data_IF_783402982750
#
_entry.id   IF_783402982750
#
_cell.length_a   1.000
_cell.length_b   1.000
_cell.length_c   1.000
_cell.angle_alpha   90.00
_cell.angle_beta   90.00
_cell.angle_gamma   90.00
#
_symmetry.space_group_name_H-M   'P 1'
#
loop_
_entity.id
_entity.type
_entity.pdbx_description
1 polymer ?
#
# COMPACT_ATOMS: atom_id res chain seq x y z
N UNK A 1 -62.53 1.70 -50.97
CA UNK A 1 -61.94 0.37 -50.34
C UNK A 1 -61.38 0.64 -49.16
N UNK A 2 -61.90 0.48 -48.12
CA UNK A 2 -61.57 0.89 -46.37
C UNK A 2 -61.23 0.20 -45.45
N UNK A 3 -59.91 0.24 -45.45
CA UNK A 3 -59.05 -0.78 -44.72
C UNK A 3 -59.08 -0.37 -43.03
N UNK A 4 -59.89 -0.51 -42.26
CA UNK A 4 -59.73 -0.27 -40.86
C UNK A 4 -59.31 -1.42 -40.08
N UNK A 5 -57.83 -1.17 -39.91
CA UNK A 5 -57.29 -2.54 -39.21
C UNK A 5 -57.97 -1.92 -37.74
N UNK A 6 -58.42 -2.78 -36.80
CA UNK A 6 -59.07 -2.62 -35.26
C UNK A 6 -58.08 -2.84 -34.91
N UNK A 7 -57.93 -1.73 -33.80
CA UNK A 7 -57.01 -1.02 -32.80
C UNK A 7 -56.43 -2.68 -31.62
N UNK A 8 -57.28 -3.09 -31.72
CA UNK A 8 -57.78 -4.81 -30.92
C UNK A 8 -56.18 -5.29 -31.58
N UNK A 9 -56.61 -5.34 -32.70
CA UNK A 9 -55.11 -6.24 -33.14
C UNK A 9 -53.36 -5.80 -33.27
N UNK A 10 -53.24 -4.78 -33.27
CA UNK A 10 -52.18 -4.02 -33.14
C UNK A 10 -51.87 -3.91 -31.35
N UNK A 11 -52.88 -3.74 -30.74
CA UNK A 11 -52.59 -4.42 -29.37
C UNK A 11 -51.99 -5.11 -28.92
N UNK A 12 -52.91 -6.25 -29.43
CA UNK A 12 -52.14 -7.68 -29.03
C UNK A 12 -50.84 -8.57 -29.92
N UNK A 13 -50.18 -7.45 -30.75
CA UNK A 13 -49.40 -7.60 -31.58
C UNK A 13 -47.81 -7.22 -30.94
N UNK A 14 -47.83 -5.57 -30.25
CA UNK A 14 -47.58 -4.54 -29.29
C UNK A 14 -47.05 -6.07 -28.29
N UNK A 15 -48.18 -6.09 -27.03
CA UNK A 15 -48.03 -7.31 -26.01
C UNK A 15 -47.09 -8.50 -26.46
N UNK A 16 -47.11 -9.44 -27.36
CA UNK A 16 -46.62 -10.60 -28.15
C UNK A 16 -45.44 -10.08 -28.71
N UNK A 17 -44.90 -9.06 -28.81
CA UNK A 17 -44.07 -8.49 -29.61
C UNK A 17 -42.60 -7.81 -27.89
N UNK A 18 -43.41 -7.75 -26.73
CA UNK A 18 -42.71 -7.07 -25.92
C UNK A 18 -42.49 -8.44 -24.77
N UNK A 19 -43.35 -9.44 -25.22
CA UNK A 19 -43.10 -10.27 -24.30
C UNK A 19 -42.05 -11.21 -24.51
N UNK A 20 -41.42 -11.74 -26.30
CA UNK A 20 -40.68 -12.00 -26.23
C UNK A 20 -39.43 -11.42 -26.24
N UNK A 21 -39.28 -10.10 -26.27
CA UNK A 21 -38.05 -9.10 -26.01
C UNK A 21 -37.59 -9.11 -24.51
N UNK A 22 -38.70 -9.31 -23.77
CA UNK A 22 -38.04 -9.56 -22.10
C UNK A 22 -37.53 -10.97 -21.61
N UNK A 23 -38.09 -12.10 -22.44
CA UNK A 23 -37.35 -13.34 -21.57
C UNK A 23 -36.03 -13.78 -22.85
N UNK A 24 -35.11 -12.49 -23.11
CA UNK A 24 -34.24 -12.59 -23.62
C UNK A 24 -32.73 -12.01 -23.05
N UNK A 25 -33.28 -11.33 -21.85
CA UNK A 25 -31.72 -10.63 -20.91
C UNK A 25 -31.53 -11.12 -20.26
N UNK A 26 -32.09 -12.43 -18.95
CA UNK A 26 -31.71 -12.80 -18.15
C UNK A 26 -30.91 -14.32 -18.59
N UNK A 27 -29.92 -13.85 -19.18
CA UNK A 27 -28.84 -14.94 -19.17
C UNK A 27 -27.77 -14.19 -18.12
N UNK A 28 -28.09 -14.09 -16.70
CA UNK A 28 -27.10 -14.10 -15.78
C UNK A 28 -26.17 -15.17 -16.27
N UNK A 29 -24.71 -14.96 -16.78
CA UNK A 29 -23.56 -15.84 -16.95
C UNK A 29 -23.50 -15.57 -15.67
N UNK A 30 -23.75 -16.80 -14.90
CA UNK A 30 -23.08 -17.14 -13.29
C UNK A 30 -22.34 -17.76 -14.07
N UNK A 31 -20.80 -17.03 -13.78
CA UNK A 31 -19.59 -18.23 -13.83
C UNK A 31 -19.79 -18.94 -12.77
N UNK A 32 -19.38 -20.54 -13.51
CA UNK A 32 -19.48 -21.24 -12.30
C UNK A 32 -17.98 -21.30 -11.90
N UNK A 33 -17.87 -20.76 -10.71
CA UNK A 33 -16.38 -20.63 -10.00
C UNK A 33 -16.49 -22.07 -9.91
N UNK A 34 -15.55 -22.35 -10.40
CA UNK A 34 -14.92 -23.85 -10.48
C UNK A 34 -14.07 -24.29 -9.07
N UNK A 35 -14.28 -25.23 -8.42
CA UNK A 35 -13.53 -25.25 -7.57
C UNK A 35 -12.49 -25.44 -6.81
N UNK A 36 -11.86 -24.61 -6.13
CA UNK A 36 -10.21 -24.00 -5.99
C UNK A 36 -9.25 -24.74 -6.63
N UNK A 37 -8.13 -24.91 -6.92
CA UNK A 37 -7.06 -25.50 -7.03
C UNK A 37 -6.30 -26.30 -5.22
N UNK A 38 -6.76 -25.33 -4.82
CA UNK A 38 -6.26 -25.26 -3.42
C UNK A 38 -7.15 -24.28 -2.45
N UNK A 39 -7.35 -25.22 -1.71
CA UNK A 39 -8.64 -24.40 -0.58
C UNK A 39 -7.94 -23.96 0.62
N UNK A 40 -6.68 -24.72 1.35
CA UNK A 40 -6.29 -24.13 2.68
C UNK A 40 -5.21 -23.26 1.58
N UNK A 41 -5.27 -22.27 2.46
CA UNK A 41 -4.07 -21.00 2.26
C UNK A 41 -3.51 -20.56 3.34
N UNK A 42 -2.18 -20.33 3.51
CA UNK A 42 -1.65 -19.21 4.32
C UNK A 42 -1.04 -17.49 4.30
N UNK A 43 -1.91 -16.98 4.90
CA UNK A 43 -1.74 -15.61 4.27
C UNK A 43 -1.01 -14.98 5.43
N UNK A 44 0.34 -14.27 4.94
CA UNK A 44 1.31 -13.57 5.90
C UNK A 44 0.87 -11.84 5.92
N UNK A 45 1.32 -10.87 7.37
CA UNK A 45 1.13 -9.58 7.69
C UNK A 45 1.56 -9.34 8.33
N UNK A 46 1.81 -7.97 8.44
CA UNK A 46 2.52 -7.37 9.58
C UNK A 46 1.30 -6.71 10.41
N UNK A 47 1.28 -6.72 11.26
CA UNK A 47 0.59 -5.85 12.49
C UNK A 47 -0.13 -4.29 12.29
N UNK A 48 -0.20 -3.96 11.20
CA UNK A 48 -0.99 -2.62 11.21
C UNK A 48 -2.16 -2.60 10.27
N UNK A 49 -2.67 -1.40 10.73
CA UNK A 49 -4.48 -1.27 10.22
C UNK A 49 -4.66 -1.71 8.19
N UNK A 50 -3.26 -1.19 7.86
CA UNK A 50 -3.70 -1.82 6.21
C UNK A 50 -3.89 -3.49 5.67
N UNK A 51 -3.67 -3.52 7.04
CA UNK A 51 -3.95 -5.09 6.90
C UNK A 51 -5.60 -5.34 6.86
N UNK A 52 -6.61 -4.74 7.50
CA UNK A 52 -7.70 -4.58 7.66
C UNK A 52 -8.56 -5.58 7.24
N UNK A 53 -8.64 -5.53 5.82
CA UNK A 53 -9.28 -6.71 4.71
C UNK A 53 -9.25 -7.77 5.11
N UNK A 54 -8.02 -8.29 4.90
CA UNK A 54 -7.88 -9.33 5.36
C UNK A 54 -8.28 -9.94 6.84
N UNK A 55 -8.11 -9.71 7.51
CA UNK A 55 -8.97 -10.01 8.97
C UNK A 55 -10.21 -9.71 8.78
N UNK A 56 -10.82 -8.44 8.18
CA UNK A 56 -12.48 -8.51 7.93
C UNK A 56 -12.97 -9.54 7.45
N UNK A 57 -12.21 -10.44 6.26
CA UNK A 57 -12.26 -11.50 5.57
C UNK A 57 -12.64 -12.63 6.05
N UNK A 58 -11.23 -13.03 6.83
CA UNK A 58 -11.15 -13.82 7.94
C UNK A 58 -11.85 -14.10 8.98
N UNK A 59 -12.41 -12.96 9.58
CA UNK A 59 -13.21 -12.96 10.86
C UNK A 59 -14.78 -13.35 10.53
N UNK A 60 -15.20 -12.79 8.76
CA UNK A 60 -16.77 -12.90 8.46
C UNK A 60 -17.28 -14.38 8.00
N UNK A 61 -15.72 -14.30 7.68
CA UNK A 61 -15.88 -16.18 7.23
C UNK A 61 -16.07 -16.35 5.69
N UNK A 62 -15.70 -15.13 5.22
CA UNK A 62 -15.83 -14.97 3.67
C UNK A 62 -14.86 -15.37 2.47
N UNK A 63 -13.63 -16.17 3.42
CA UNK A 63 -13.25 -17.32 2.73
C UNK A 63 -13.80 -18.58 2.85
N UNK A 64 -14.18 -18.75 3.93
CA UNK A 64 -14.73 -20.42 3.76
C UNK A 64 -16.73 -20.11 2.98
N UNK A 65 -16.99 -18.80 2.69
CA UNK A 65 -18.33 -18.96 1.53
C UNK A 65 -17.60 -18.96 0.77
N UNK A 66 -16.35 -18.89 -0.20
CA UNK A 66 -15.77 -19.04 -1.59
C UNK A 66 -14.93 -20.25 -1.35
N UNK A 67 -15.30 -21.11 -0.20
CA UNK A 67 -14.49 -22.40 -0.33
C UNK A 67 -12.95 -22.27 0.06
N UNK A 68 -12.58 -21.73 0.57
CA UNK A 68 -10.75 -21.65 1.27
C UNK A 68 -10.90 -21.20 2.23
N UNK A 69 -10.12 -22.30 2.91
CA UNK A 69 -9.71 -22.38 4.70
C UNK A 69 -8.65 -21.49 4.54
N UNK A 70 -8.24 -20.04 4.91
CA UNK A 70 -7.27 -19.32 4.99
C UNK A 70 -6.74 -19.42 6.87
N UNK A 71 -5.57 -19.61 6.62
CA UNK A 71 -4.72 -19.33 8.01
C UNK A 71 -4.06 -18.14 7.80
N UNK A 72 -4.52 -16.97 8.65
CA UNK A 72 -3.48 -15.42 8.53
C UNK A 72 -2.27 -15.78 9.59
N UNK A 73 -1.20 -15.30 9.44
CA UNK A 73 -0.17 -15.37 10.11
C UNK A 73 0.72 -13.96 10.30
N UNK A 74 0.92 -13.57 11.81
CA UNK A 74 1.85 -12.21 11.72
C UNK A 74 3.36 -12.41 11.41
N UNK A 75 4.05 -11.81 11.05
CA UNK A 75 5.41 -12.02 10.58
C UNK A 75 5.83 -10.69 10.71
N UNK A 76 7.34 -11.01 11.47
CA UNK A 76 8.42 -10.05 12.56
C UNK A 76 8.46 -9.18 11.42
N UNK A 77 8.38 -8.22 10.33
CA UNK A 77 8.90 -7.46 9.34
C UNK A 77 8.93 -7.67 7.67
N UNK A 78 9.13 -6.71 7.22
CA UNK A 78 8.51 -6.87 5.54
C UNK A 78 9.41 -7.80 4.60
N UNK A 79 10.53 -8.35 5.36
CA UNK A 79 11.51 -9.37 4.14
C UNK A 79 11.15 -10.19 4.55
N UNK A 80 10.81 -10.98 5.92
CA UNK A 80 10.48 -12.23 6.54
C UNK A 80 9.27 -12.62 5.61
N UNK A 81 8.74 -11.56 5.94
CA UNK A 81 6.87 -11.91 4.90
C UNK A 81 7.32 -11.90 3.56
N UNK A 82 8.22 -11.08 2.73
CA UNK A 82 8.39 -11.36 1.18
C UNK A 82 8.72 -12.56 1.10
N UNK A 83 10.15 -13.05 1.57
CA UNK A 83 10.72 -14.61 1.71
C UNK A 83 9.61 -15.28 1.61
N UNK A 84 8.79 -15.46 2.75
CA UNK A 84 7.94 -16.46 3.06
C UNK A 84 6.86 -16.66 1.71
N UNK A 85 6.43 -15.56 1.42
CA UNK A 85 5.95 -15.80 -0.28
C UNK A 85 6.82 -16.35 -1.24
N UNK A 86 7.71 -16.05 -1.16
CA UNK A 86 8.99 -16.28 -2.18
C UNK A 86 9.73 -17.48 -2.12
N UNK A 87 9.62 -18.27 -1.10
CA UNK A 87 9.93 -19.66 -0.86
C UNK A 87 8.45 -20.76 -0.87
N UNK A 88 7.21 -19.96 -1.00
CA UNK A 88 6.36 -20.79 -1.11
C UNK A 88 5.18 -21.22 0.62
N UNK A 89 6.47 -20.38 1.35
CA UNK A 89 5.56 -21.06 2.65
C UNK A 89 4.87 -20.23 3.29
N UNK A 90 3.98 -19.13 2.24
CA UNK A 90 2.97 -18.11 2.47
C UNK A 90 2.66 -18.29 0.87
N UNK A 91 1.11 -18.46 1.01
CA UNK A 91 0.64 -18.17 -0.58
C UNK A 91 0.02 -16.98 -1.03
N UNK A 92 -0.21 -16.17 -0.01
CA UNK A 92 -0.38 -14.53 -0.75
C UNK A 92 0.33 -14.05 0.96
N UNK A 93 0.66 -12.78 0.71
CA UNK A 93 0.73 -11.71 2.01
C UNK A 93 -0.22 -10.16 1.61
N UNK A 94 -0.28 -9.46 2.93
CA UNK A 94 -0.07 -8.03 2.51
C UNK A 94 0.88 -7.72 2.84
N UNK A 95 1.35 -6.60 1.66
CA UNK A 95 2.78 -6.36 1.17
C UNK A 95 2.82 -4.61 0.96
N UNK A 96 4.09 -4.20 1.37
CA UNK A 96 4.74 -3.08 0.65
C UNK A 96 4.13 -2.90 -1.45
N UNK A 97 4.13 -2.32 -1.79
CA UNK A 97 3.75 -2.29 -3.12
C UNK A 97 4.96 -2.16 -4.04
N UNK A 98 6.42 -1.31 -3.14
CA UNK A 98 7.21 -1.95 -3.90
C UNK A 98 8.49 -3.35 -3.98
N UNK A 99 7.89 -4.14 -2.68
CA UNK A 99 8.20 -5.22 -2.67
C UNK A 99 7.81 -6.49 -3.96
N UNK A 100 6.97 -6.55 -4.25
CA UNK A 100 6.75 -7.31 -5.54
C UNK A 100 7.49 -6.30 -6.67
N UNK A 101 7.10 -5.68 -6.87
CA UNK A 101 7.94 -4.82 -7.77
C UNK A 101 9.67 -4.87 -7.69
N UNK A 102 10.04 -4.76 -7.10
CA UNK A 102 10.99 -5.16 -6.52
C UNK A 102 11.84 -6.39 -6.76
N UNK A 103 11.60 -7.52 -6.30
CA UNK A 103 10.96 -8.71 -6.61
C UNK A 103 11.33 -9.37 -7.81
N UNK A 104 10.45 -8.35 -8.92
CA UNK A 104 10.34 -8.74 -9.95
C UNK A 104 11.55 -8.17 -11.23
N UNK A 105 11.76 -7.25 -10.94
CA UNK A 105 12.97 -6.76 -11.50
C UNK A 105 14.43 -7.27 -11.28
N UNK A 106 14.94 -8.28 -10.02
CA UNK A 106 15.48 -8.77 -9.15
C UNK A 106 16.68 -7.90 -7.98
N UNK A 107 15.99 -6.78 -7.71
CA UNK A 107 16.35 -6.29 -6.49
C UNK A 107 15.94 -6.74 -5.46
N UNK A 108 17.49 -7.59 -4.74
CA UNK A 108 17.96 -8.63 -3.71
C UNK A 108 17.04 -10.25 -4.57
N UNK A 109 16.19 -10.37 -3.86
CA UNK A 109 15.79 -11.91 -4.46
C UNK A 109 14.79 -11.75 -6.03
N UNK A 110 15.68 -12.14 -7.11
CA UNK A 110 14.70 -12.36 -8.01
C UNK A 110 13.91 -13.37 -7.97
N UNK A 111 12.24 -12.96 -8.32
CA UNK A 111 10.85 -13.75 -8.04
C UNK A 111 10.32 -13.28 -8.78
N UNK A 112 9.48 -14.30 -9.36
CA UNK A 112 7.89 -13.45 -9.84
C UNK A 112 6.76 -13.67 -8.89
N UNK A 113 6.31 -12.34 -8.65
CA UNK A 113 5.57 -12.50 -7.71
C UNK A 113 4.21 -11.10 -8.45
N UNK A 114 2.80 -11.82 -8.25
CA UNK A 114 2.03 -10.59 -8.91
C UNK A 114 1.28 -10.00 -7.63
N UNK A 115 0.10 -8.75 -7.85
CA UNK A 115 0.03 -8.00 -6.84
C UNK A 115 -1.70 -7.71 -7.55
N UNK A 116 -2.00 -8.71 -6.87
CA UNK A 116 -4.02 -9.04 -7.57
C UNK A 116 -4.76 -8.01 -7.57
N UNK A 117 -4.78 -6.97 -6.32
CA UNK A 117 -5.18 -5.55 -6.23
C UNK A 117 -4.67 -4.93 -4.51
N UNK A 118 -4.82 -3.41 -4.81
CA UNK A 118 -4.58 -2.83 -3.65
C UNK A 118 -5.33 -3.04 -2.60
N UNK A 119 -4.89 -2.88 -1.62
CA UNK A 119 -5.56 -2.95 -0.14
C UNK A 119 -6.29 -1.69 0.08
N UNK A 120 -5.46 -0.44 0.12
CA UNK A 120 -5.66 0.77 0.78
C UNK A 120 -4.94 1.88 -0.70
N UNK A 121 -5.25 2.94 -0.68
CA UNK A 121 -4.64 4.07 -0.79
C UNK A 121 -4.20 5.53 0.14
N UNK A 122 -2.88 5.75 0.13
CA UNK A 122 -2.38 6.97 0.90
C UNK A 122 -2.54 6.10 2.45
N UNK A 123 -1.88 7.31 3.28
CA UNK A 123 -1.69 6.66 4.54
C UNK A 123 -0.21 6.84 4.72
N UNK A 124 0.94 6.98 4.15
CA UNK A 124 2.12 7.26 4.68
C UNK A 124 1.94 9.49 5.27
N UNK A 125 2.92 8.94 6.35
CA UNK A 125 3.23 10.04 7.31
C UNK A 125 4.73 9.72 7.49
N UNK A 126 5.01 10.93 7.99
CA UNK A 126 6.43 11.75 8.24
C UNK A 126 6.15 12.02 9.78
N UNK A 127 6.56 11.65 10.92
CA UNK A 127 6.22 11.26 12.21
C UNK A 127 7.84 12.02 13.15
N UNK A 128 8.22 12.97 13.47
CA UNK A 128 8.82 13.43 14.39
C UNK A 128 9.21 13.34 15.88
N UNK A 129 10.07 13.37 16.56
CA UNK A 129 10.06 13.53 17.49
C UNK A 129 9.27 14.81 18.58
N UNK A 130 8.87 14.94 19.84
CA UNK A 130 8.15 16.15 20.20
C UNK A 130 9.58 17.25 20.15
N UNK A 131 10.31 16.59 20.90
CA UNK A 131 11.95 17.77 21.04
C UNK A 131 12.04 18.21 19.73
N UNK A 132 11.94 17.06 18.24
CA UNK A 132 12.37 17.56 17.20
C UNK A 132 11.44 18.58 16.32
N UNK A 133 9.97 18.17 16.90
CA UNK A 133 9.12 19.09 16.56
C UNK A 133 8.95 20.65 17.52
N UNK A 134 9.62 20.92 18.62
CA UNK A 134 9.57 21.94 19.15
C UNK A 134 10.76 22.59 18.60
N UNK A 135 12.20 22.16 17.87
CA UNK A 135 12.86 22.89 17.01
C UNK A 135 12.53 23.39 16.24
N UNK A 136 11.89 22.21 15.05
CA UNK A 136 11.47 22.44 13.82
C UNK A 136 10.04 23.96 13.66
N UNK A 137 9.09 24.16 14.84
CA UNK A 137 7.74 24.94 14.98
C UNK A 137 8.40 26.26 15.01
N UNK A 138 9.30 26.64 14.89
CA UNK A 138 9.94 28.23 14.76
C UNK A 138 9.95 28.90 12.98
N UNK A 139 10.31 27.69 12.43
CA UNK A 139 10.90 27.41 11.38
C UNK A 139 9.84 27.13 10.09
N UNK A 140 8.61 26.81 10.79
CA UNK A 140 7.36 26.51 9.97
C UNK A 140 6.65 27.99 9.34
N UNK A 141 6.08 28.22 8.32
CA UNK A 141 4.80 28.99 8.09
C UNK A 141 3.57 28.95 8.67
N UNK A 142 3.03 29.69 9.39
CA UNK A 142 1.71 29.83 9.57
C UNK A 142 0.41 30.12 9.07
N UNK A 143 -0.52 29.89 9.24
CA UNK A 143 -1.90 30.89 9.22
C UNK A 143 -1.80 31.72 9.51
N UNK A 144 -3.35 32.35 9.15
CA UNK A 144 -3.93 33.66 10.20
C UNK A 144 -4.26 33.15 11.44
N UNK A 145 -5.03 32.00 11.26
CA UNK A 145 -5.07 30.91 12.61
C UNK A 145 -4.56 30.84 13.65
N UNK A 146 -3.01 30.72 12.98
CA UNK A 146 -1.79 30.01 13.89
C UNK A 146 -1.34 28.97 13.32
N UNK A 147 -1.94 28.12 13.01
CA UNK A 147 -2.07 26.96 12.32
C UNK A 147 -0.62 26.53 11.55
N UNK A 148 -0.04 25.25 11.18
CA UNK A 148 1.12 25.47 10.41
C UNK A 148 0.26 25.16 9.02
N UNK A 149 1.10 25.82 8.13
CA UNK A 149 0.63 25.99 6.62
C UNK A 149 1.10 23.91 6.44
N UNK A 150 0.43 23.58 5.38
CA UNK A 150 0.12 22.09 5.23
C UNK A 150 0.92 22.19 3.14
N UNK A 151 1.82 21.16 2.54
CA UNK A 151 2.31 20.42 3.49
C UNK A 151 3.63 21.01 3.78
N UNK A 152 3.89 21.05 5.03
CA UNK A 152 5.35 21.39 6.51
C UNK A 152 6.45 20.68 5.09
N UNK A 153 7.40 21.51 4.88
CA UNK A 153 8.75 21.47 3.85
C UNK A 153 9.61 21.17 5.32
N UNK A 154 10.67 20.30 4.52
CA UNK A 154 11.56 19.73 5.54
C UNK A 154 12.88 20.88 5.66
N UNK A 155 12.91 22.30 4.94
CA UNK A 155 13.52 22.94 5.19
C UNK A 155 13.32 23.06 6.96
N UNK A 156 12.21 23.45 7.39
CA UNK A 156 11.85 23.70 8.41
C UNK A 156 12.62 22.53 9.80
N UNK A 157 13.01 21.32 8.92
CA UNK A 157 13.88 20.30 9.91
C UNK A 157 15.74 20.58 9.79
N UNK A 158 16.05 21.66 8.69
CA UNK A 158 17.69 21.67 9.00
C UNK A 158 18.21 22.03 9.51
N UNK A 159 17.88 22.86 10.31
CA UNK A 159 18.61 23.65 11.78
C UNK A 159 18.88 22.85 12.65
N UNK A 160 17.83 21.25 12.77
CA UNK A 160 18.08 20.51 14.00
C UNK A 160 18.94 19.52 13.28
N UNK A 161 19.03 19.26 11.87
CA UNK A 161 20.17 18.39 11.21
C UNK A 161 21.28 18.80 10.94
N UNK A 162 21.37 20.25 10.94
CA UNK A 162 22.96 21.12 11.21
C UNK A 162 23.15 21.21 12.86
N UNK A 163 21.97 20.92 13.61
CA UNK A 163 22.86 21.28 14.96
C UNK A 163 23.21 19.33 15.76
N UNK A 164 22.65 18.69 14.94
CA UNK A 164 23.13 17.37 15.22
C UNK A 164 24.58 17.04 14.50
N UNK A 165 24.95 17.61 13.27
CA UNK A 165 26.06 17.89 12.99
C UNK A 165 27.02 18.23 13.43
N UNK A 166 26.94 19.59 14.14
CA UNK A 166 27.72 20.67 15.30
C UNK A 166 28.28 19.87 16.10
N UNK A 167 26.98 19.14 16.60
CA UNK A 167 27.75 17.90 17.79
C UNK A 167 28.17 17.01 17.47
N UNK A 168 28.98 16.62 16.14
CA UNK A 168 29.62 15.44 16.10
C UNK A 168 28.46 14.08 15.57
N UNK A 169 27.19 14.16 15.87
CA UNK A 169 26.23 13.35 15.98
C UNK A 169 25.44 13.11 14.89
N UNK A 170 25.10 11.54 14.67
CA UNK A 170 24.21 11.72 13.13
C UNK A 170 22.55 11.97 13.90
N UNK A 171 22.06 12.88 12.68
CA UNK A 171 20.53 12.73 12.70
C UNK A 171 19.82 11.61 12.37
N UNK A 172 19.33 10.39 12.84
CA UNK A 172 19.06 9.41 12.37
C UNK A 172 17.15 9.07 12.11
N UNK A 173 16.81 8.93 11.01
CA UNK A 173 15.44 8.72 11.04
C UNK A 173 14.97 7.22 10.41
N UNK A 174 14.20 6.40 11.09
CA UNK A 174 13.11 5.52 10.35
C UNK A 174 12.79 5.19 9.15
N UNK A 175 12.64 3.91 8.60
CA UNK A 175 12.34 3.56 7.29
C UNK A 175 11.50 2.51 7.45
N UNK A 176 10.63 1.73 6.84
CA UNK A 176 9.68 0.41 7.02
C UNK A 176 10.85 -0.51 6.38
N UNK A 177 11.39 0.00 5.30
CA UNK A 177 11.52 -0.83 4.07
C UNK A 177 12.70 -0.30 3.29
N UNK A 178 13.87 -0.87 2.53
CA UNK A 178 14.10 0.50 1.57
C UNK A 178 13.67 0.45 0.50
N UNK A 179 12.74 -0.30 -0.44
CA UNK A 179 11.98 -0.10 -1.27
C UNK A 179 10.26 0.35 -0.81
N UNK A 180 9.76 0.72 -0.22
CA UNK A 180 8.78 1.10 0.10
C UNK A 180 8.89 2.56 -0.08
N UNK A 181 7.29 3.14 -0.57
CA UNK A 181 6.86 4.34 -0.62
C UNK A 181 7.40 5.45 0.50
N UNK A 182 7.61 4.86 1.49
CA UNK A 182 7.75 5.42 2.72
C UNK A 182 8.92 6.18 2.44
N UNK A 183 9.92 5.30 2.29
CA UNK A 183 11.20 5.75 2.11
C UNK A 183 11.43 6.46 1.24
N UNK A 184 11.01 6.47 -0.15
CA UNK A 184 10.69 7.14 -0.95
C UNK A 184 9.78 8.77 -0.88
N UNK A 185 9.25 8.92 -0.12
CA UNK A 185 8.90 9.57 0.03
C UNK A 185 9.58 10.74 1.05
N UNK A 186 10.03 10.10 1.74
CA UNK A 186 10.97 10.52 2.85
C UNK A 186 12.54 11.09 2.69
N UNK A 187 12.97 10.57 1.60
CA UNK A 187 13.96 10.88 0.87
C UNK A 187 13.56 11.97 -0.35
N UNK A 188 12.73 12.30 -0.85
CA UNK A 188 12.06 13.03 -1.44
C UNK A 188 11.72 14.84 -0.81
N UNK A 189 11.09 14.02 0.79
CA UNK A 189 11.20 15.20 1.03
C UNK A 189 12.08 16.08 1.99
N UNK A 190 13.23 14.85 2.37
CA UNK A 190 14.51 15.82 2.99
C UNK A 190 15.08 16.45 1.98
N UNK A 191 15.14 16.09 0.70
CA UNK A 191 15.96 16.25 -0.99
C UNK A 191 15.47 17.97 -0.97
N UNK A 192 13.83 17.89 -1.24
CA UNK A 192 13.19 19.35 -1.24
C UNK A 192 13.63 20.47 -0.05
N UNK A 193 13.66 19.74 0.83
CA UNK A 193 14.08 20.99 2.47
C UNK A 193 15.79 20.68 1.85
N UNK A 194 16.52 20.68 1.07
CA UNK A 194 17.99 21.00 1.16
C UNK A 194 18.49 20.02 1.79
N UNK A 195 18.27 19.09 2.95
CA UNK A 195 18.75 18.08 2.94
C UNK A 195 18.85 16.90 2.57
N UNK A 196 20.60 16.38 2.87
CA UNK A 196 20.92 15.14 1.85
C UNK A 196 20.38 14.03 2.36
N UNK A 197 19.60 12.92 1.89
CA UNK A 197 18.66 12.18 2.25
C UNK A 197 20.14 10.71 1.84
N UNK A 198 21.08 10.87 1.51
CA UNK A 198 22.16 9.83 0.86
C UNK A 198 21.99 9.56 -0.91
N UNK A 199 23.09 8.84 -1.23
CA UNK A 199 23.33 8.08 -2.31
C UNK A 199 22.68 6.57 -2.30
N UNK A 200 21.98 6.06 -3.33
CA UNK A 200 22.17 4.07 -3.46
C UNK A 200 23.45 4.05 -4.01
N UNK A 201 23.90 3.04 -4.04
CA UNK A 201 25.14 2.76 -4.54
C UNK A 201 25.34 1.46 -5.22
N UNK A 202 24.32 0.51 -5.39
CA UNK A 202 24.33 -0.64 -5.39
C UNK A 202 25.42 -1.58 -5.82
N UNK A 203 26.19 -0.91 -7.08
CA UNK A 203 26.74 -1.66 -7.66
C UNK A 203 28.07 -1.77 -6.61
N UNK A 204 28.46 -0.57 -5.68
CA UNK A 204 28.92 -0.94 -4.52
C UNK A 204 29.08 -1.16 -3.35
N UNK A 205 27.87 -2.47 -3.74
CA UNK A 205 27.55 -3.37 -2.58
C UNK A 205 26.39 -2.38 -1.24
N UNK A 206 26.07 -0.82 -1.72
CA UNK A 206 25.32 -0.14 -0.90
C UNK A 206 23.83 -0.36 -1.22
N UNK A 207 23.02 -0.80 -0.11
CA UNK A 207 21.31 -0.89 -0.47
C UNK A 207 20.69 -0.19 0.56
N UNK A 208 21.61 0.78 1.11
CA UNK A 208 21.21 1.11 2.61
C UNK A 208 20.93 2.71 2.14
N UNK A 209 21.49 3.33 0.92
CA UNK A 209 21.52 4.54 0.70
C UNK A 209 21.91 5.80 1.29
N UNK A 210 23.10 5.44 2.07
CA UNK A 210 23.51 6.34 3.55
C UNK A 210 24.79 7.10 3.00
N UNK A 211 25.43 6.99 1.55
CA UNK A 211 26.26 7.66 1.26
C UNK A 211 26.33 9.04 1.09
N UNK A 212 26.98 9.56 1.88
CA UNK A 212 26.49 11.23 1.96
C UNK A 212 25.68 11.78 2.46
N UNK A 213 24.93 11.08 3.72
CA UNK A 213 23.68 11.48 4.18
C UNK A 213 24.17 12.27 5.60
N UNK A 214 22.73 13.33 5.20
CA UNK A 214 23.01 14.56 6.69
C UNK A 214 21.71 13.80 7.68
N UNK A 215 21.30 12.78 6.73
CA UNK A 215 20.27 12.42 7.63
C UNK A 215 20.50 10.77 7.32
N UNK A 216 20.42 10.02 8.57
CA UNK A 216 20.66 8.55 8.17
C UNK A 216 19.22 7.93 8.58
N UNK A 217 18.96 7.12 7.11
CA UNK A 217 18.21 6.02 7.09
C UNK A 217 18.01 4.86 7.42
N UNK A 218 17.43 4.31 8.86
CA UNK A 218 17.78 3.02 8.92
C UNK A 218 16.43 1.92 8.40
N UNK A 219 16.48 0.65 8.70
CA UNK A 219 15.01 0.32 8.69
C UNK A 219 15.00 -0.35 10.12
N UNK A 220 13.73 0.31 10.49
CA UNK A 220 13.01 -0.59 11.77
C UNK A 220 11.72 -0.45 11.52
N UNK A 221 12.05 -1.74 11.89
CA UNK A 221 10.30 -2.57 11.64
C UNK A 221 9.15 -1.75 12.28
N UNK A 222 8.19 -2.11 11.98
CA UNK A 222 6.77 -1.02 12.13
C UNK A 222 6.64 -0.92 13.82
N UNK A 223 6.19 -2.12 14.65
CA UNK A 223 6.31 -2.10 15.80
C UNK A 223 7.33 -1.71 16.84
N UNK A 224 8.34 -1.30 16.06
CA UNK A 224 9.46 -0.62 16.72
C UNK A 224 9.86 0.92 16.83
N UNK A 225 8.89 1.51 15.68
CA UNK A 225 8.76 3.12 15.64
C UNK A 225 8.31 3.79 16.28
N UNK A 226 7.77 3.46 17.16
CA UNK A 226 7.00 4.35 17.82
C UNK A 226 7.98 4.58 19.96
N UNK A 227 8.89 3.22 19.50
CA UNK A 227 9.73 3.45 20.67
C UNK A 227 10.97 4.57 20.62
#
# INVERSE_FOLDING_TARGET
>A
MNWKISLTQQIKSLLLGVSIGASLCINTVSAEVGFPEKEELRFGFIKLTDMAPIAVAYEKGYFEEEGLYVTIEAQANWKVLLDGVIDGRLDGAHMLAGQPIAATIGYGTKAHIITPFSMDLNGNAITVSNDVWAKMKPHIAKQADGFPVHPIKADALKPVVEEFKAAGKPFNMGMVFPVSTHNYELRYWLAAGGIHPGFYAPHKGDTSGQIDAQALLSVTPPPQMPS
#
